data_IF_542971854074
#
_entry.id   IF_542971854074
#
_cell.length_a   1.000
_cell.length_b   1.000
_cell.length_c   1.000
_cell.angle_alpha   90.00
_cell.angle_beta   90.00
_cell.angle_gamma   90.00
#
_symmetry.space_group_name_H-M   'P 1'
#
loop_
_entity.id
_entity.type
_entity.pdbx_description
1 polymer ?
#
# COMPACT_ATOMS: atom_id res chain seq x y z
N UNK A 1 27.38 40.63 -2.48
CA UNK A 1 26.06 41.70 -3.20
C UNK A 1 26.41 42.11 -4.72
N UNK A 2 27.30 41.68 -5.33
CA UNK A 2 27.37 42.05 -7.11
C UNK A 2 26.76 40.68 -7.40
N UNK A 3 27.35 39.19 -6.87
CA UNK A 3 26.61 38.12 -7.78
C UNK A 3 25.66 37.82 -7.51
N UNK A 4 24.50 38.46 -6.17
CA UNK A 4 23.52 38.32 -6.37
C UNK A 4 22.24 39.02 -7.10
N UNK A 5 22.87 40.07 -7.46
CA UNK A 5 22.25 41.22 -8.68
C UNK A 5 22.31 40.63 -9.87
N UNK A 6 23.51 39.85 -10.45
CA UNK A 6 23.78 39.21 -11.95
C UNK A 6 22.52 37.96 -11.86
N UNK A 7 22.31 37.34 -10.86
CA UNK A 7 21.41 36.25 -10.99
C UNK A 7 19.96 36.95 -11.17
N UNK A 8 19.54 37.93 -10.64
CA UNK A 8 18.59 38.80 -10.24
C UNK A 8 18.44 39.66 -12.15
N UNK A 9 19.23 40.00 -13.30
CA UNK A 9 19.32 40.63 -13.97
C UNK A 9 19.32 39.70 -15.03
N UNK A 10 19.76 38.41 -15.03
CA UNK A 10 20.04 37.75 -16.04
C UNK A 10 18.36 36.82 -15.99
N UNK A 11 17.46 37.25 -14.85
CA UNK A 11 16.01 36.43 -14.50
C UNK A 11 14.83 37.49 -15.39
N UNK A 12 15.47 38.56 -15.79
CA UNK A 12 14.83 39.71 -16.41
C UNK A 12 14.24 39.31 -18.17
N UNK A 13 15.90 38.83 -18.21
CA UNK A 13 15.62 38.46 -19.85
C UNK A 13 14.78 37.21 -20.05
N UNK A 14 13.71 37.39 -20.09
CA UNK A 14 12.69 36.02 -20.64
C UNK A 14 11.14 36.51 -20.88
N UNK A 15 10.78 37.55 -19.48
CA UNK A 15 9.55 37.55 -19.57
C UNK A 15 8.50 38.59 -20.14
N UNK A 16 9.33 39.38 -20.51
CA UNK A 16 8.63 40.56 -21.76
C UNK A 16 7.93 40.56 -22.59
N UNK A 17 7.24 39.40 -22.91
CA UNK A 17 6.88 39.32 -24.70
C UNK A 17 6.18 38.16 -24.44
N UNK A 18 4.80 37.59 -23.97
CA UNK A 18 3.46 37.41 -24.91
C UNK A 18 2.88 37.70 -23.69
N UNK A 19 1.34 37.96 -23.90
CA UNK A 19 0.03 38.03 -23.44
C UNK A 19 -0.35 38.98 -22.57
N UNK A 20 -1.05 39.79 -23.46
CA UNK A 20 -2.24 41.44 -22.79
C UNK A 20 -3.40 40.35 -21.60
N UNK A 21 -3.79 41.10 -20.87
CA UNK A 21 -4.92 40.99 -20.57
C UNK A 21 -5.38 39.54 -20.10
N UNK A 22 -5.41 38.68 -18.43
CA UNK A 22 -6.27 37.85 -17.96
C UNK A 22 -5.90 38.31 -16.61
N UNK A 23 -6.58 38.55 -15.97
CA UNK A 23 -6.75 38.90 -14.83
C UNK A 23 -5.49 38.38 -13.64
N UNK A 24 -4.44 38.74 -13.23
CA UNK A 24 -3.23 38.31 -12.83
C UNK A 24 -3.46 37.72 -11.17
N UNK A 25 -4.86 38.50 -10.74
CA UNK A 25 -4.86 38.34 -8.86
C UNK A 25 -5.00 37.35 -9.04
N UNK A 26 -6.03 36.35 -9.13
CA UNK A 26 -6.26 34.99 -8.72
C UNK A 26 -5.62 33.62 -8.95
N UNK A 27 -4.78 33.78 -9.98
CA UNK A 27 -3.34 33.02 -9.89
C UNK A 27 -2.56 32.58 -9.02
N UNK A 28 -2.13 33.90 -8.58
CA UNK A 28 -1.02 33.89 -7.71
C UNK A 28 -1.43 33.18 -6.07
N UNK A 29 -2.51 33.43 -5.95
CA UNK A 29 -3.09 32.89 -4.52
C UNK A 29 -3.50 31.67 -4.59
N UNK A 30 -3.38 30.72 -5.71
CA UNK A 30 -3.88 29.35 -5.76
C UNK A 30 -2.09 28.74 -5.68
N UNK A 31 -1.43 29.14 -6.49
CA UNK A 31 0.27 28.96 -6.66
C UNK A 31 0.81 28.80 -5.67
N UNK A 32 0.30 30.09 -4.32
CA UNK A 32 0.90 30.20 -3.13
C UNK A 32 0.08 29.44 -2.03
N UNK A 33 -0.70 28.67 -2.27
CA UNK A 33 -1.37 27.75 -1.39
C UNK A 33 -0.85 26.71 -1.29
N UNK A 34 -0.18 26.35 -2.96
CA UNK A 34 -0.14 25.02 -3.21
C UNK A 34 1.52 24.83 -2.66
N UNK A 35 1.90 25.93 -3.05
CA UNK A 35 3.53 25.86 -2.64
C UNK A 35 3.41 25.82 -0.74
N UNK A 36 2.54 26.44 -0.30
CA UNK A 36 2.46 26.51 1.05
C UNK A 36 2.24 24.72 1.31
N UNK A 37 1.35 24.36 0.82
CA UNK A 37 0.74 22.97 0.95
C UNK A 37 2.10 21.14 0.82
N UNK A 38 2.87 22.05 0.20
CA UNK A 38 4.26 20.81 -0.19
C UNK A 38 5.00 21.46 1.29
N UNK A 39 4.67 22.28 1.70
CA UNK A 39 6.15 22.89 2.59
C UNK A 39 5.41 22.17 3.49
N UNK A 40 4.85 22.00 4.29
CA UNK A 40 3.62 21.31 5.07
C UNK A 40 3.75 19.53 5.13
N UNK A 41 3.67 19.38 3.61
CA UNK A 41 3.45 18.19 3.94
C UNK A 41 4.44 17.22 3.22
N UNK A 42 5.31 17.84 2.66
CA UNK A 42 6.19 17.18 1.43
C UNK A 42 5.97 16.62 0.25
N UNK A 43 4.67 16.61 0.13
CA UNK A 43 4.57 16.21 -1.23
C UNK A 43 3.93 17.00 -2.50
N UNK A 44 5.28 16.87 -3.34
CA UNK A 44 5.10 18.26 -4.10
C UNK A 44 3.72 17.94 -5.38
N UNK A 45 2.71 17.18 -5.19
CA UNK A 45 1.69 16.68 -6.21
C UNK A 45 1.22 18.01 -6.22
N UNK A 46 0.53 19.09 -5.30
CA UNK A 46 0.15 20.33 -5.47
C UNK A 46 0.11 21.35 -6.30
N UNK A 47 1.57 21.15 -6.06
CA UNK A 47 2.18 21.89 -6.97
C UNK A 47 2.14 21.45 -8.62
N UNK A 48 2.87 20.55 -8.81
CA UNK A 48 2.29 19.73 -10.23
C UNK A 48 1.32 20.04 -10.61
N UNK A 49 -0.44 19.68 -10.06
CA UNK A 49 -1.12 19.94 -10.56
C UNK A 49 -1.23 21.29 -10.87
N UNK A 50 -1.28 22.37 -10.43
CA UNK A 50 -1.47 23.77 -10.54
C UNK A 50 -0.21 24.19 -12.33
N UNK A 51 0.81 23.67 -11.93
CA UNK A 51 1.71 23.77 -13.71
C UNK A 51 0.83 23.00 -14.82
N UNK A 52 0.33 21.70 -14.79
CA UNK A 52 -0.03 20.86 -15.44
C UNK A 52 -1.95 21.77 -15.61
N UNK A 53 -2.35 22.64 -14.91
CA UNK A 53 -3.76 23.25 -15.28
C UNK A 53 -3.17 24.06 -15.83
N UNK A 54 -2.05 25.64 -15.87
CA UNK A 54 -1.45 26.45 -16.52
C UNK A 54 -1.20 26.15 -17.86
N UNK A 55 -0.75 25.16 -17.95
CA UNK A 55 -0.58 24.11 -19.28
C UNK A 55 -1.04 23.53 -20.08
N UNK A 56 -2.37 23.19 -19.28
CA UNK A 56 -3.67 23.02 -20.22
C UNK A 56 -4.39 23.99 -20.76
N UNK A 57 -4.36 24.96 -20.22
CA UNK A 57 -5.30 26.48 -20.13
C UNK A 57 -4.69 27.33 -21.46
N UNK A 58 -3.09 27.62 -21.18
CA UNK A 58 -2.72 28.30 -22.09
C UNK A 58 -2.76 27.53 -23.70
N UNK A 59 -2.42 26.07 -23.39
CA UNK A 59 -2.30 25.32 -24.72
C UNK A 59 -3.83 25.71 -25.06
N UNK A 60 -4.96 25.53 -24.98
CA UNK A 60 -6.77 25.76 -24.95
C UNK A 60 -6.46 27.40 -25.75
N UNK A 61 -6.08 28.41 -25.03
CA UNK A 61 -6.22 29.77 -25.41
C UNK A 61 -5.28 29.76 -26.32
N UNK A 62 -4.53 29.24 -27.09
CA UNK A 62 -3.53 29.02 -28.02
C UNK A 62 -4.30 28.81 -29.47
N UNK A 63 -5.06 28.09 -28.91
CA UNK A 63 -5.98 26.96 -29.85
C UNK A 63 -7.30 28.04 -29.97
N UNK A 64 -7.40 28.99 -29.76
CA UNK A 64 -8.47 29.96 -29.54
C UNK A 64 -9.97 28.79 -29.21
N UNK A 65 -9.71 28.04 -28.09
CA UNK A 65 -10.52 27.43 -27.41
C UNK A 65 -11.04 28.42 -26.12
N UNK A 66 -11.79 28.74 -25.36
CA UNK A 66 -12.02 29.19 -24.24
C UNK A 66 -11.61 28.08 -22.88
N UNK A 67 -11.61 28.93 -21.55
CA UNK A 67 -11.10 28.33 -20.58
C UNK A 67 -12.07 27.23 -20.10
N UNK A 68 -11.11 26.10 -19.55
CA UNK A 68 -11.61 24.85 -19.63
C UNK A 68 -12.54 25.20 -17.97
N UNK A 69 -13.97 24.99 -18.12
CA UNK A 69 -14.55 25.14 -16.75
C UNK A 69 -15.60 23.39 -16.51
N UNK A 70 -15.10 23.32 -15.42
CA UNK A 70 -15.63 21.94 -14.87
C UNK A 70 -17.05 22.65 -13.98
N UNK A 71 -17.77 21.96 -15.13
CA UNK A 71 -19.12 21.60 -14.62
C UNK A 71 -19.31 20.22 -13.94
N UNK A 72 -19.58 20.05 -12.57
CA UNK A 72 -19.70 19.25 -11.60
C UNK A 72 -21.05 19.05 -11.77
N UNK A 73 -21.70 18.15 -12.59
CA UNK A 73 -22.95 17.29 -12.79
C UNK A 73 -23.27 16.39 -11.73
N UNK A 74 -24.46 16.56 -11.28
CA UNK A 74 -24.79 15.33 -9.75
C UNK A 74 -24.99 14.24 -10.63
N UNK A 75 -24.35 13.05 -10.28
CA UNK A 75 -24.63 11.73 -10.68
C UNK A 75 -25.78 11.34 -11.09
N UNK A 76 -26.66 11.09 -12.09
CA UNK A 76 -27.92 10.46 -12.05
C UNK A 76 -28.14 9.24 -11.42
N UNK A 77 -28.85 9.50 -10.52
CA UNK A 77 -29.01 8.10 -10.07
C UNK A 77 -30.40 7.22 -11.02
N UNK A 78 -29.95 6.12 -11.96
CA UNK A 78 -30.89 5.55 -12.16
C UNK A 78 -31.46 4.18 -11.14
N UNK A 79 -33.01 3.88 -11.51
CA UNK A 79 -33.55 3.25 -10.44
C UNK A 79 -33.57 1.51 -11.26
N UNK A 80 -32.82 0.68 -10.32
CA UNK A 80 -32.48 -0.64 -10.88
C UNK A 80 -33.77 -1.20 -10.90
N UNK A 81 -34.02 -1.95 -12.52
CA UNK A 81 -34.70 -3.18 -12.64
C UNK A 81 -34.86 -3.80 -12.04
N UNK A 82 -36.25 -4.50 -11.50
CA UNK A 82 -36.58 -5.76 -10.67
C UNK A 82 -35.68 -6.82 -11.14
N UNK A 83 -35.69 -6.75 -12.45
CA UNK A 83 -34.18 -8.08 -13.13
C UNK A 83 -32.62 -8.18 -12.07
N UNK A 84 -32.14 -6.89 -12.09
CA UNK A 84 -31.03 -6.09 -12.00
C UNK A 84 -30.73 -6.44 -10.55
N UNK A 85 -32.16 -6.12 -9.82
CA UNK A 85 -32.54 -6.22 -8.12
C UNK A 85 -32.13 -8.05 -8.13
N UNK A 86 -33.01 -8.71 -8.57
CA UNK A 86 -32.88 -10.09 -8.30
C UNK A 86 -31.73 -10.60 -8.48
N UNK A 87 -30.64 -10.13 -9.76
CA UNK A 87 -29.44 -10.40 -9.80
C UNK A 87 -28.32 -10.14 -8.87
N UNK A 88 -28.69 -8.95 -8.02
CA UNK A 88 -27.35 -8.60 -7.19
C UNK A 88 -28.04 -9.19 -5.91
N UNK A 89 -29.05 -9.64 -5.80
CA UNK A 89 -29.92 -10.52 -4.87
C UNK A 89 -29.37 -11.92 -4.57
N UNK A 90 -29.53 -12.40 -5.80
CA UNK A 90 -28.46 -13.93 -6.07
C UNK A 90 -26.91 -14.09 -5.77
N UNK A 91 -26.53 -12.87 -6.59
CA UNK A 91 -24.88 -12.68 -6.25
C UNK A 91 -24.80 -12.39 -4.50
N UNK A 92 -25.26 -11.76 -3.73
CA UNK A 92 -25.10 -11.37 -2.55
C UNK A 92 -25.19 -12.94 -1.72
N UNK A 93 -26.25 -13.35 -2.13
CA UNK A 93 -26.58 -14.78 -1.29
C UNK A 93 -25.47 -15.89 -1.59
N UNK A 94 -25.23 -16.00 -3.39
CA UNK A 94 -23.59 -17.10 -3.57
C UNK A 94 -22.65 -16.54 -2.64
N UNK A 95 -22.17 -14.81 -2.87
CA UNK A 95 -21.13 -14.77 -2.46
C UNK A 95 -21.21 -15.08 -0.50
N UNK A 96 -22.19 -14.54 0.29
CA UNK A 96 -22.68 -15.34 1.47
C UNK A 96 -22.16 -16.30 1.75
N UNK A 97 -22.72 -17.66 1.16
CA UNK A 97 -22.34 -18.59 0.94
C UNK A 97 -21.01 -19.15 0.74
N UNK A 98 -20.82 -18.85 -0.19
CA UNK A 98 -19.09 -18.96 -0.31
C UNK A 98 -17.84 -18.30 0.76
N UNK A 99 -18.07 -17.44 1.23
CA UNK A 99 -17.80 -16.42 2.53
C UNK A 99 -18.11 -17.34 3.92
N UNK A 100 -18.93 -18.30 3.95
CA UNK A 100 -19.06 -19.47 5.03
C UNK A 100 -18.30 -20.07 4.74
N UNK A 101 -18.45 -20.85 3.52
CA UNK A 101 -17.71 -22.37 3.05
C UNK A 101 -15.95 -22.21 3.14
N UNK A 102 -15.69 -20.60 2.69
CA UNK A 102 -14.01 -20.29 3.23
C UNK A 102 -13.61 -20.46 4.43
N UNK A 103 -14.61 -19.69 5.32
CA UNK A 103 -14.45 -19.21 6.68
C UNK A 103 -14.50 -20.73 7.53
N UNK A 104 -14.82 -21.53 7.11
CA UNK A 104 -15.32 -22.89 7.33
C UNK A 104 -14.16 -23.83 7.12
N UNK A 105 -13.66 -23.36 5.71
CA UNK A 105 -12.43 -24.94 5.42
C UNK A 105 -11.03 -24.01 5.99
N UNK A 106 -10.96 -22.48 6.29
CA UNK A 106 -10.09 -22.01 6.74
C UNK A 106 -9.69 -22.91 8.28
N UNK A 107 -10.93 -22.47 8.67
CA UNK A 107 -10.83 -23.02 10.16
C UNK A 107 -10.56 -24.51 10.61
N UNK A 108 -11.11 -25.27 9.52
CA UNK A 108 -11.24 -26.85 9.31
C UNK A 108 -9.45 -27.34 9.18
N UNK A 109 -8.84 -26.26 8.25
CA UNK A 109 -7.59 -26.56 7.89
C UNK A 109 -6.29 -25.92 8.91
N UNK A 110 -6.85 -24.81 9.77
CA UNK A 110 -5.95 -24.56 10.90
C UNK A 110 -6.14 -25.55 12.21
N UNK A 111 -6.98 -26.17 12.37
CA UNK A 111 -7.35 -27.32 13.47
C UNK A 111 -7.07 -27.94 12.58
N UNK A 112 -6.59 -28.76 11.74
CA UNK A 112 -5.68 -29.90 10.98
C UNK A 112 -4.34 -29.95 11.35
N UNK A 113 -3.76 -28.58 10.56
CA UNK A 113 -2.44 -28.58 11.24
C UNK A 113 -1.98 -27.75 12.88
N UNK A 114 -2.92 -27.48 13.77
CA UNK A 114 -2.97 -27.76 14.88
C UNK A 114 -2.53 -28.79 15.59
N UNK A 115 -3.43 -29.51 15.25
CA UNK A 115 -3.58 -31.22 15.64
C UNK A 115 -2.37 -32.20 15.15
N UNK A 116 -2.06 -31.84 13.76
CA UNK A 116 -0.62 -32.19 13.37
C UNK A 116 1.01 -31.62 14.14
N UNK A 117 0.69 -30.35 14.55
CA UNK A 117 1.74 -29.62 15.23
C UNK A 117 1.46 -30.79 16.94
N UNK A 118 0.78 -30.70 17.40
CA UNK A 118 0.70 -31.47 19.15
C UNK A 118 1.29 -33.18 18.61
N UNK A 119 0.83 -33.54 17.51
CA UNK A 119 1.31 -35.22 17.24
C UNK A 119 2.78 -34.82 16.72
N UNK A 120 3.27 -34.01 16.31
CA UNK A 120 4.49 -33.76 16.15
C UNK A 120 5.42 -33.64 16.78
N UNK A 121 5.26 -33.03 18.20
CA UNK A 121 5.77 -32.34 19.64
C UNK A 121 5.39 -33.30 20.98
N UNK A 122 4.54 -34.23 20.41
CA UNK A 122 4.68 -35.57 21.15
C UNK A 122 5.20 -36.80 20.91
N UNK A 123 5.51 -36.76 19.94
CA UNK A 123 6.38 -37.79 19.31
C UNK A 123 7.85 -37.40 19.66
N UNK A 124 8.41 -35.56 19.35
CA UNK A 124 9.73 -35.60 19.47
C UNK A 124 9.92 -35.79 20.51
N UNK A 125 9.03 -35.29 22.01
CA UNK A 125 9.16 -35.79 23.36
C UNK A 125 9.62 -37.12 23.63
N UNK A 126 8.67 -37.96 22.96
CA UNK A 126 8.86 -39.36 23.33
C UNK A 126 9.91 -40.23 22.43
N UNK A 127 10.63 -39.83 21.82
CA UNK A 127 11.76 -40.05 20.84
C UNK A 127 13.14 -39.66 21.51
N UNK A 128 12.91 -37.95 22.05
CA UNK A 128 14.14 -37.71 23.08
C UNK A 128 14.34 -38.27 23.78
N UNK A 129 13.48 -39.06 24.96
CA UNK A 129 13.34 -39.49 26.05
C UNK A 129 13.85 -40.91 25.88
N UNK A 130 13.96 -41.41 24.95
CA UNK A 130 14.32 -42.54 24.26
C UNK A 130 15.73 -42.08 24.13
N UNK A 131 16.14 -41.66 23.43
CA UNK A 131 17.52 -40.88 23.19
C UNK A 131 18.40 -40.81 24.16
N UNK A 132 17.67 -40.09 25.00
CA UNK A 132 18.28 -39.89 26.72
C UNK A 132 18.30 -40.95 27.56
N UNK A 133 17.59 -42.27 27.67
CA UNK A 133 17.26 -43.30 27.90
C UNK A 133 18.29 -44.16 27.86
N UNK A 134 18.55 -44.78 26.15
CA UNK A 134 19.90 -45.56 25.24
C UNK A 134 21.10 -44.70 25.65
N UNK A 135 21.49 -43.55 25.81
CA UNK A 135 22.65 -42.84 26.11
C UNK A 135 22.72 -42.90 27.32
N UNK A 136 21.96 -43.35 28.58
CA UNK A 136 22.45 -43.56 29.98
C UNK A 136 22.76 -44.89 30.09
N UNK A 137 21.78 -46.13 29.16
CA UNK A 137 22.34 -47.16 29.30
C UNK A 137 23.70 -47.32 28.12
N UNK A 138 23.93 -46.85 27.00
CA UNK A 138 25.26 -46.72 26.65
C UNK A 138 26.55 -46.47 27.47
N UNK A 139 26.39 -45.14 28.62
CA UNK A 139 26.83 -44.56 29.78
C UNK A 139 27.35 -45.48 30.74
N UNK A 140 26.51 -46.49 30.96
CA UNK A 140 26.48 -47.43 31.87
C UNK A 140 27.51 -48.83 31.35
N UNK A 141 27.35 -49.36 30.46
CA UNK A 141 27.72 -50.30 29.67
C UNK A 141 29.42 -49.87 29.52
N UNK A 142 29.53 -48.64 29.25
CA UNK A 142 30.98 -47.88 28.80
C UNK A 142 31.99 -47.79 30.42
N UNK A 143 31.37 -47.62 31.15
CA UNK A 143 31.66 -47.17 32.63
C UNK A 143 32.00 -48.64 33.06
N UNK A 144 30.76 -50.06 32.66
CA UNK A 144 31.36 -51.27 33.40
C UNK A 144 32.68 -51.94 32.68
N UNK A 145 32.72 -51.39 31.46
CA UNK A 145 33.79 -52.07 30.82
C UNK A 145 35.12 -51.63 30.96
N UNK A 146 35.14 -50.07 31.42
CA UNK A 146 36.45 -49.69 31.57
C UNK A 146 37.09 -49.99 33.03
N UNK A 147 35.99 -50.25 33.82
CA UNK A 147 36.21 -51.18 35.39
C UNK A 147 36.61 -52.89 34.81
N UNK A 148 36.23 -53.22 33.98
CA UNK A 148 36.87 -54.42 33.84
C UNK A 148 38.28 -54.58 33.19
N UNK A 149 38.38 -53.39 32.60
CA UNK A 149 39.80 -53.08 31.45
C UNK A 149 40.84 -52.50 32.35
N UNK A 150 40.68 -51.95 33.69
CA UNK A 150 41.68 -51.38 34.87
C UNK A 150 41.19 -52.21 36.07
N UNK A 151 42.18 -53.51 36.52
CA UNK A 151 41.57 -53.57 37.47
C UNK A 151 42.81 -53.01 38.27
N UNK A 152 42.65 -53.42 39.74
CA UNK A 152 43.22 -52.68 40.82
C UNK A 152 44.85 -53.14 41.32
#
# INVERSE_FOLDING_TARGET
MQLMNELLDNAKISFSSVCNDVSLENLDYQLANAALEVFKSGNMTPLIKEELKTKIQASRLKRGKDELTVEFKSEQKYELSDEEKARISKRKEANRLAAVRFRQRRKSKEQQLSEECDSLEARNAALLRELEDLQRQKGGLLEAISQIRSPP
#
